data_IF_888395857528
#
_entry.id   IF_888395857528
#
_cell.length_a   1.000
_cell.length_b   1.000
_cell.length_c   1.000
_cell.angle_alpha   90.00
_cell.angle_beta   90.00
_cell.angle_gamma   90.00
#
_symmetry.space_group_name_H-M   'P 1'
#
loop_
_entity.id
_entity.type
_entity.pdbx_description
1 polymer ?
#
# COMPACT_ATOMS: atom_id res chain seq x y z
N UNK A 1 19.52 -3.13 -0.07
CA UNK A 1 18.65 -2.97 -0.93
C UNK A 1 18.73 -3.04 -2.73
N UNK A 2 17.67 -4.42 -2.63
CA UNK A 2 17.86 -4.86 -4.12
C UNK A 2 16.79 -3.60 -4.58
N UNK A 3 17.52 -3.04 -6.01
CA UNK A 3 17.14 -2.05 -6.92
C UNK A 3 16.53 -2.88 -8.02
N UNK A 4 16.79 -4.11 -7.98
CA UNK A 4 16.31 -5.09 -9.18
C UNK A 4 15.11 -5.49 -8.89
N UNK A 5 14.75 -5.48 -7.32
CA UNK A 5 13.83 -6.31 -6.72
C UNK A 5 12.73 -5.61 -6.66
N UNK A 6 12.81 -3.69 -6.84
CA UNK A 6 12.24 -2.57 -6.98
C UNK A 6 11.66 -2.33 -8.24
N UNK A 7 12.11 -2.67 -9.66
CA UNK A 7 11.88 -2.74 -10.61
C UNK A 7 10.66 -3.72 -11.40
N UNK A 8 10.90 -4.71 -10.87
CA UNK A 8 10.09 -5.86 -10.20
C UNK A 8 8.42 -5.35 -9.86
N UNK A 9 8.71 -4.93 -8.49
CA UNK A 9 7.27 -4.50 -8.17
C UNK A 9 6.75 -2.88 -8.41
N UNK A 10 7.81 -2.30 -9.27
CA UNK A 10 7.49 -1.41 -9.91
C UNK A 10 6.27 -1.56 -11.39
N UNK A 11 6.96 -2.29 -12.02
CA UNK A 11 6.32 -3.26 -13.21
C UNK A 11 5.18 -4.26 -12.60
N UNK A 12 5.30 -4.79 -11.96
CA UNK A 12 3.95 -5.62 -10.79
C UNK A 12 3.05 -4.65 -10.23
N UNK A 13 2.76 -3.86 -9.87
CA UNK A 13 2.09 -2.72 -9.80
C UNK A 13 1.43 -2.22 -11.15
N UNK A 14 2.20 -1.86 -12.06
CA UNK A 14 1.74 -1.22 -13.57
C UNK A 14 0.65 -2.70 -14.21
N UNK A 15 1.10 -3.55 -14.13
CA UNK A 15 0.30 -4.58 -14.40
C UNK A 15 -0.63 -4.73 -13.87
N UNK A 16 -0.41 -4.81 -12.44
CA UNK A 16 -2.26 -4.85 -11.72
C UNK A 16 -3.02 -3.96 -11.72
N UNK A 17 -2.38 -2.64 -12.16
CA UNK A 17 -3.46 -1.37 -12.25
C UNK A 17 -4.13 -1.36 -13.24
N UNK A 18 -3.43 -1.78 -14.67
CA UNK A 18 -3.81 -2.26 -16.03
C UNK A 18 -5.03 -3.00 -15.93
N UNK A 19 -4.85 -4.28 -15.21
CA UNK A 19 -5.61 -5.50 -15.09
C UNK A 19 -6.60 -5.31 -14.02
N UNK A 20 -6.44 -3.98 -13.54
CA UNK A 20 -8.23 -3.60 -12.83
C UNK A 20 -8.15 -4.61 -11.39
N UNK A 21 -7.50 -4.56 -11.03
CA UNK A 21 -7.75 -5.77 -9.90
C UNK A 21 -7.65 -4.93 -8.70
N UNK A 22 -8.29 -5.13 -7.99
CA UNK A 22 -9.10 -4.81 -6.86
C UNK A 22 -7.73 -4.48 -5.45
N UNK A 23 -6.91 -6.01 -5.45
CA UNK A 23 -6.12 -6.22 -4.32
C UNK A 23 -4.57 -7.43 -5.75
N UNK A 24 -3.43 -6.72 -4.84
CA UNK A 24 -2.27 -7.46 -5.34
C UNK A 24 -0.68 -7.79 -3.94
N UNK A 25 -0.37 -8.47 -4.64
CA UNK A 25 0.62 -9.10 -3.23
C UNK A 25 2.49 -8.77 -3.81
N UNK A 26 2.92 -8.63 -2.96
CA UNK A 26 4.21 -8.34 -3.39
C UNK A 26 5.32 -8.80 -2.60
N UNK A 27 6.40 -9.29 -3.03
CA UNK A 27 7.18 -9.93 -2.07
C UNK A 27 7.98 -9.10 -0.53
N UNK A 28 7.80 -9.67 0.23
CA UNK A 28 8.07 -8.80 1.84
C UNK A 28 9.41 -7.99 2.12
N UNK A 29 9.62 -7.01 1.60
CA UNK A 29 11.38 -6.15 1.93
C UNK A 29 10.53 -5.10 2.97
N UNK A 30 11.80 -4.67 3.60
CA UNK A 30 11.68 -3.26 4.04
C UNK A 30 11.49 -2.40 3.67
N UNK A 31 12.38 -2.20 2.24
CA UNK A 31 12.17 -1.61 1.22
C UNK A 31 10.57 -1.09 0.65
N UNK A 32 10.10 -1.91 0.11
CA UNK A 32 9.05 -2.28 -0.08
C UNK A 32 7.54 -1.65 0.55
N UNK A 33 7.91 -2.46 1.50
CA UNK A 33 7.14 -1.57 3.04
C UNK A 33 6.95 -0.58 2.89
N UNK A 34 7.98 -0.04 3.11
CA UNK A 34 8.48 1.59 3.41
C UNK A 34 8.10 2.46 2.25
N UNK A 35 7.81 2.19 1.34
CA UNK A 35 8.00 2.63 -0.01
C UNK A 35 6.28 2.79 -0.07
N UNK A 36 5.49 1.76 0.20
CA UNK A 36 4.02 1.31 0.16
C UNK A 36 3.20 2.14 0.77
N UNK A 37 3.75 1.99 2.21
CA UNK A 37 3.15 3.09 3.05
C UNK A 37 3.45 4.37 3.08
N UNK A 38 4.03 4.83 2.16
CA UNK A 38 4.70 6.34 1.50
C UNK A 38 3.50 6.38 0.65
N UNK A 39 3.64 5.63 -0.59
CA UNK A 39 2.49 5.44 -1.40
C UNK A 39 1.13 5.46 -0.84
N UNK A 40 0.62 5.13 0.72
CA UNK A 40 -0.24 5.36 0.91
C UNK A 40 -0.79 6.62 1.77
N UNK A 41 0.44 7.43 2.53
CA UNK A 41 0.53 8.45 2.69
C UNK A 41 0.24 8.83 1.51
N UNK A 42 0.52 9.12 0.33
CA UNK A 42 0.51 9.76 -0.27
C UNK A 42 -0.82 9.66 -1.67
N UNK A 43 -2.26 8.59 -0.78
CA UNK A 43 -3.19 8.48 -1.12
C UNK A 43 -3.01 7.52 -2.73
N UNK A 44 -1.88 7.26 -3.06
CA UNK A 44 -1.68 6.16 -4.35
C UNK A 44 -2.14 4.95 -4.17
N UNK A 45 -1.96 4.28 -2.63
CA UNK A 45 -2.57 3.27 -2.56
C UNK A 45 -3.88 3.05 -1.48
N UNK A 46 -4.69 2.17 -1.07
CA UNK A 46 -6.04 1.97 -0.64
C UNK A 46 -5.25 1.75 0.77
N UNK A 47 -4.79 0.39 0.57
CA UNK A 47 -4.60 -0.65 2.48
C UNK A 47 -3.14 -1.01 1.49
N UNK A 48 -2.61 -1.11 3.20
CA UNK A 48 -1.18 -1.92 3.02
C UNK A 48 -1.00 -2.86 3.81
N UNK A 49 -1.38 -3.93 3.77
CA UNK A 49 -1.65 -5.14 5.21
C UNK A 49 -0.49 -6.17 4.59
N UNK A 50 0.00 -6.83 6.11
CA UNK A 50 1.21 -7.54 6.29
C UNK A 50 0.62 -8.75 6.14
N UNK A 51 0.42 -9.78 5.27
CA UNK A 51 -0.39 -10.93 5.41
C UNK A 51 1.12 -12.75 5.03
N UNK A 52 0.37 -13.59 4.96
CA UNK A 52 0.50 -14.38 4.15
C UNK A 52 0.89 -14.59 2.87
N UNK A 53 0.33 -15.77 2.10
CA UNK A 53 0.11 -15.75 0.48
C UNK A 53 -0.52 -16.25 0.37
N UNK A 54 -1.80 -16.06 0.99
CA UNK A 54 -3.47 -15.85 0.87
C UNK A 54 -4.00 -14.55 1.12
N UNK A 55 -4.59 -14.19 0.20
CA UNK A 55 -5.02 -12.35 0.48
C UNK A 55 -5.25 -12.56 2.39
N UNK A 56 -5.40 -11.21 2.76
CA UNK A 56 -5.81 -10.94 3.94
C UNK A 56 -7.52 -10.82 3.80
N UNK A 57 -8.39 -10.94 4.48
CA UNK A 57 -9.79 -11.36 4.79
C UNK A 57 -10.10 -9.69 5.27
N UNK A 58 -9.92 -8.79 4.27
CA UNK A 58 -10.73 -7.49 3.70
C UNK A 58 -11.48 -6.98 5.03
N UNK A 59 -10.78 -6.24 5.87
CA UNK A 59 -11.70 -5.36 6.65
C UNK A 59 -12.59 -4.62 6.21
N UNK A 60 -12.75 -4.19 4.94
CA UNK A 60 -13.26 -2.79 4.09
C UNK A 60 -14.54 -3.41 3.75
N UNK A 61 -14.36 -4.45 3.24
CA UNK A 61 -15.53 -5.17 2.22
C UNK A 61 -16.84 -5.71 3.12
N UNK A 62 -16.03 -6.71 4.33
CA UNK A 62 -17.19 -7.10 5.58
C UNK A 62 -17.88 -5.83 6.26
N UNK A 63 -19.16 -5.66 6.38
CA UNK A 63 -19.80 -5.01 6.99
C UNK A 63 -19.37 -6.38 8.88
N UNK A 64 -19.04 -5.02 9.45
CA UNK A 64 -18.53 -6.24 11.03
C UNK A 64 -19.62 -7.58 11.52
N UNK A 65 -20.85 -7.42 10.58
CA UNK A 65 -21.87 -8.22 10.88
C UNK A 65 -22.24 -9.21 9.35
N UNK A 66 -21.21 -9.38 8.88
CA UNK A 66 -21.01 -10.31 7.41
C UNK A 66 -20.37 -11.74 7.49
N UNK A 67 -19.45 -11.65 8.05
CA UNK A 67 -18.44 -13.18 8.61
C UNK A 67 -18.80 -14.12 9.63
N UNK A 68 -20.20 -12.47 10.59
CA UNK A 68 -20.65 -13.51 12.08
C UNK A 68 -21.97 -14.29 11.33
N UNK A 69 -22.15 -14.24 9.61
CA UNK A 69 -22.62 -15.52 9.19
C UNK A 69 -21.69 -16.79 9.17
N UNK A 70 -20.95 -17.39 9.66
CA UNK A 70 -20.81 -18.27 10.75
C UNK A 70 -22.46 -18.77 11.44
N UNK A 71 -23.48 -19.17 10.29
CA UNK A 71 -24.20 -19.77 10.70
C UNK A 71 -24.04 -20.58 11.95
N UNK A 72 -24.07 -20.12 13.05
CA UNK A 72 -24.71 -21.10 13.87
C UNK A 72 -26.15 -20.85 13.79
N UNK A 73 -26.93 -21.72 13.01
CA UNK A 73 -28.04 -22.18 12.90
C UNK A 73 -28.48 -22.86 14.51
N UNK A 74 -28.95 -21.58 15.25
CA UNK A 74 -29.52 -22.09 16.87
C UNK A 74 -30.71 -23.36 16.76
N UNK A 75 -30.43 -24.28 16.96
CA UNK A 75 -31.15 -25.49 16.61
C UNK A 75 -32.62 -24.82 16.98
N UNK A 76 -33.72 -25.52 15.98
CA UNK A 76 -34.58 -23.97 15.57
C UNK A 76 -35.86 -24.66 16.64
N UNK A 77 -35.44 -25.85 18.13
CA UNK A 77 -36.59 -25.85 19.49
C UNK A 77 -35.54 -25.12 20.56
N UNK A 78 -34.18 -24.67 20.19
CA UNK A 78 -33.73 -23.66 21.49
C UNK A 78 -34.15 -22.02 20.88
N UNK A 79 -34.22 -22.01 19.84
CA UNK A 79 -34.83 -21.00 19.57
C UNK A 79 -36.35 -20.36 19.89
N UNK A 80 -37.12 -21.65 19.78
CA UNK A 80 -38.84 -21.63 20.16
C UNK A 80 -38.58 -21.26 22.09
N UNK A 81 -37.73 -22.02 22.67
CA UNK A 81 -37.34 -21.74 23.94
C UNK A 81 -37.16 -19.99 24.48
N UNK A 82 -36.15 -20.01 23.85
CA UNK A 82 -35.30 -18.63 23.74
C UNK A 82 -35.39 -17.83 22.49
N UNK A 83 -36.37 -16.92 22.19
CA UNK A 83 -36.41 -15.93 20.93
C UNK A 83 -35.63 -15.17 21.22
N UNK A 84 -35.03 -14.39 22.36
CA UNK A 84 -34.85 -13.69 22.21
C UNK A 84 -32.94 -13.83 21.79
N UNK A 85 -32.38 -14.93 22.19
CA UNK A 85 -31.08 -15.09 21.34
C UNK A 85 -30.93 -15.13 20.02
N UNK A 86 -32.58 -14.72 18.83
CA UNK A 86 -32.44 -14.57 18.08
C UNK A 86 -31.72 -13.11 17.73
N UNK A 87 -31.23 -12.15 18.27
CA UNK A 87 -30.76 -10.65 18.61
C UNK A 87 -29.96 -10.83 19.22
N UNK A 88 -28.91 -10.04 18.79
CA UNK A 88 -27.20 -10.10 19.59
C UNK A 88 -27.51 -9.18 20.66
N UNK A 89 -26.74 -10.14 21.91
CA UNK A 89 -26.48 -9.61 23.13
C UNK A 89 -26.32 -8.26 23.11
N UNK A 90 -26.74 -7.09 23.61
CA UNK A 90 -25.68 -5.86 23.81
C UNK A 90 -24.80 -5.85 25.03
N UNK A 91 -25.18 -6.69 25.95
CA UNK A 91 -24.02 -6.96 26.84
C UNK A 91 -22.61 -7.56 26.07
N UNK A 92 -23.06 -8.29 25.01
CA UNK A 92 -22.38 -8.93 24.27
C UNK A 92 -21.52 -8.40 22.71
N UNK A 93 -21.83 -7.19 22.88
CA UNK A 93 -21.09 -6.30 22.07
C UNK A 93 -19.23 -5.99 22.14
N UNK A 94 -18.75 -7.22 21.63
CA UNK A 94 -17.07 -7.35 21.77
C UNK A 94 -16.71 -6.11 21.63
N UNK A 95 -15.74 -5.53 22.04
CA UNK A 95 -14.67 -4.51 21.77
C UNK A 95 -14.47 -4.97 20.34
N UNK A 96 -14.97 -3.62 19.70
CA UNK A 96 -14.80 -3.69 17.89
C UNK A 96 -13.66 -4.70 17.48
N UNK A 97 -13.92 -5.37 16.56
CA UNK A 97 -13.58 -7.03 16.33
C UNK A 97 -11.76 -6.20 16.02
N UNK A 98 -10.87 -6.54 16.61
CA UNK A 98 -9.44 -6.59 16.34
C UNK A 98 -9.20 -7.56 15.32
N UNK A 99 -9.11 -6.80 14.15
CA UNK A 99 -9.10 -7.87 13.32
C UNK A 99 -7.44 -8.12 13.02
N UNK A 100 -7.31 -9.31 13.74
CA UNK A 100 -5.43 -10.09 14.05
C UNK A 100 -5.47 -10.48 12.45
N UNK A 101 -4.79 -9.95 11.73
CA UNK A 101 -3.90 -9.98 10.43
C UNK A 101 -3.35 -11.77 11.32
N UNK A 102 -3.04 -12.63 10.09
CA UNK A 102 -2.14 -14.13 10.38
C UNK A 102 -1.24 -13.92 9.85
N UNK A 103 -0.26 -13.05 10.35
CA UNK A 103 1.30 -12.64 10.01
C UNK A 103 1.49 -14.23 10.44
N UNK A 104 2.01 -15.10 8.88
CA UNK A 104 3.06 -16.22 9.51
C UNK A 104 4.59 -15.70 9.73
N UNK A 105 4.86 -16.59 10.72
CA UNK A 105 6.10 -16.94 11.73
C UNK A 105 7.40 -16.77 10.80
N UNK A 106 6.96 -17.92 9.77
CA UNK A 106 8.33 -18.11 8.32
C UNK A 106 7.82 -16.41 7.63
N UNK A 107 9.23 -16.07 7.87
CA UNK A 107 9.64 -14.76 6.68
C UNK A 107 9.26 -14.78 4.77
N UNK A 108 9.76 -15.93 4.81
CA UNK A 108 10.11 -16.70 3.49
C UNK A 108 7.95 -16.53 2.79
N UNK A 109 7.09 -16.84 4.25
CA UNK A 109 5.65 -17.03 3.42
C UNK A 109 5.07 -15.58 3.51
N UNK A 110 5.55 -14.73 4.51
CA UNK A 110 5.41 -13.14 4.32
C UNK A 110 5.36 -12.41 2.79
N UNK A 111 4.05 -12.13 2.62
CA UNK A 111 3.82 -10.49 1.54
C UNK A 111 3.13 -9.58 1.84
N UNK A 112 3.38 -8.33 1.21
CA UNK A 112 2.73 -7.32 1.80
C UNK A 112 1.11 -7.01 0.43
N UNK A 113 0.42 -7.22 0.82
CA UNK A 113 -0.76 -7.25 0.21
C UNK A 113 -1.37 -5.28 -0.08
N UNK A 114 -1.48 -5.01 -1.34
CA UNK A 114 -1.78 -3.99 -1.85
C UNK A 114 -3.21 -3.77 -2.12
N UNK A 115 -4.27 -2.84 -1.29
CA UNK A 115 -5.37 -2.43 -2.33
C UNK A 115 -5.46 -0.97 -2.86
N UNK A 116 -5.06 -1.66 -4.54
CA UNK A 116 -5.45 -0.43 -5.73
C UNK A 116 -6.77 0.45 -5.39
N UNK A 117 -6.14 1.53 -6.08
CA UNK A 117 -7.61 2.81 -6.36
C UNK A 117 -7.40 2.53 -7.32
N UNK A 118 -8.95 2.95 -7.50
CA UNK A 118 -9.74 3.22 -8.90
C UNK A 118 -10.46 4.07 -8.84
N UNK A 119 -10.33 5.31 -9.60
CA UNK A 119 -11.20 6.22 -9.96
C UNK A 119 -12.07 6.89 -10.89
N UNK A 120 -12.92 7.50 -11.31
CA UNK A 120 -13.55 8.03 -12.67
C UNK A 120 -13.29 6.20 -13.93
N UNK A 121 -13.58 5.62 -13.66
CA UNK A 121 -12.87 4.45 -14.33
C UNK A 121 -11.37 4.23 -14.56
N UNK A 122 -10.69 5.02 -14.14
CA UNK A 122 -9.10 5.05 -14.27
C UNK A 122 -8.56 4.62 -13.36
N UNK A 123 -7.23 4.24 -13.02
CA UNK A 123 -6.49 3.67 -12.17
C UNK A 123 -5.61 4.93 -11.20
N UNK A 124 -5.88 5.12 -10.52
CA UNK A 124 -4.96 6.40 -9.26
C UNK A 124 -3.81 5.99 -9.41
N UNK A 125 -2.97 4.68 -9.76
CA UNK A 125 -1.79 4.36 -9.79
C UNK A 125 -1.04 3.79 -11.21
N UNK A 126 -1.24 4.82 -12.10
CA UNK A 126 -1.22 4.34 -13.85
C UNK A 126 0.20 4.16 -14.03
N UNK A 127 1.02 4.33 -13.72
CA UNK A 127 2.46 4.52 -13.83
C UNK A 127 3.46 4.67 -12.60
N UNK A 128 4.64 3.81 -12.84
CA UNK A 128 5.67 3.62 -11.98
C UNK A 128 6.55 3.12 -12.51
N UNK A 129 7.67 4.33 -12.58
CA UNK A 129 9.04 4.16 -13.28
C UNK A 129 10.14 3.85 -12.44
N UNK A 130 10.77 3.43 -12.63
CA UNK A 130 12.18 3.42 -11.41
C UNK A 130 13.05 4.65 -12.16
N UNK A 131 13.57 5.50 -11.13
CA UNK A 131 14.63 6.85 -11.34
C UNK A 131 16.04 6.19 -11.81
N UNK A 132 16.64 5.55 -10.26
CA UNK A 132 17.84 5.10 -10.25
C UNK A 132 17.21 3.27 -10.58
N UNK A 133 18.37 3.14 -11.30
CA UNK A 133 18.53 1.38 -11.96
C UNK A 133 19.45 1.07 -11.12
N UNK A 134 19.58 -0.93 -11.08
CA UNK A 134 20.44 -1.25 -10.75
C UNK A 134 21.88 -0.48 -11.43
N UNK A 135 22.11 -0.56 -12.33
CA UNK A 135 23.44 -0.12 -13.03
C UNK A 135 23.28 1.29 -12.90
N UNK A 136 22.76 2.44 -12.28
CA UNK A 136 23.19 3.30 -12.16
C UNK A 136 22.17 4.06 -10.89
N UNK A 137 22.98 4.01 -10.16
CA UNK A 137 22.08 4.73 -8.50
C UNK A 137 22.16 6.63 -8.78
N UNK A 138 21.01 7.35 -8.36
CA UNK A 138 21.38 9.29 -8.65
C UNK A 138 20.95 9.42 -7.31
N UNK A 139 21.63 10.29 -6.81
CA UNK A 139 21.48 10.40 -5.27
C UNK A 139 21.13 11.79 -5.78
N UNK A 140 20.63 12.99 -5.15
CA UNK A 140 20.88 14.27 -5.64
C UNK A 140 20.42 14.71 -3.99
N UNK A 141 20.88 15.69 -3.61
CA UNK A 141 21.03 17.20 -2.87
C UNK A 141 19.17 17.77 -2.45
N UNK A 142 18.42 18.34 -1.42
CA UNK A 142 17.48 18.68 -0.99
C UNK A 142 17.16 20.02 -2.10
N UNK A 143 18.11 20.69 -2.22
CA UNK A 143 18.36 22.10 -3.44
C UNK A 143 18.00 21.38 -4.85
N UNK A 144 19.06 20.82 -5.24
CA UNK A 144 18.20 19.25 -6.80
C UNK A 144 16.82 19.10 -6.67
N UNK A 145 16.69 18.58 -5.60
CA UNK A 145 14.99 18.00 -5.30
C UNK A 145 14.32 19.32 -5.64
N UNK A 146 14.34 20.16 -4.78
CA UNK A 146 13.77 21.50 -4.84
C UNK A 146 13.67 22.19 -6.51
N UNK A 147 14.79 21.78 -7.14
CA UNK A 147 14.96 22.37 -9.00
C UNK A 147 13.52 20.99 -9.61
N UNK A 148 14.17 19.81 -9.21
CA UNK A 148 12.52 18.92 -9.48
C UNK A 148 11.39 19.13 -9.76
N UNK A 149 11.25 19.46 -8.27
CA UNK A 149 10.13 19.28 -7.70
C UNK A 149 9.33 21.35 -8.57
N UNK A 150 10.01 22.07 -8.53
CA UNK A 150 9.86 23.20 -9.47
C UNK A 150 9.22 23.06 -11.11
N UNK A 151 9.80 21.52 -11.58
CA UNK A 151 9.10 21.32 -12.77
C UNK A 151 10.55 21.19 -13.81
N UNK A 152 11.29 21.61 -13.48
CA UNK A 152 12.78 21.87 -14.28
C UNK A 152 13.44 20.85 -14.20
N UNK A 153 14.58 20.32 -14.91
CA UNK A 153 15.33 19.54 -15.42
C UNK A 153 16.51 19.73 -14.55
N UNK A 154 16.95 18.45 -13.68
CA UNK A 154 17.93 18.67 -13.33
C UNK A 154 19.22 17.31 -13.12
N UNK A 155 20.13 17.27 -14.03
CA UNK A 155 21.11 16.55 -15.16
C UNK A 155 20.30 15.66 -15.37
N UNK A 156 19.68 14.54 -15.54
CA UNK A 156 19.63 12.90 -16.01
C UNK A 156 18.00 13.18 -15.57
N UNK A 157 17.78 13.83 -15.09
CA UNK A 157 16.12 13.22 -14.66
C UNK A 157 15.21 14.60 -14.41
N UNK A 158 14.38 14.20 -15.37
CA UNK A 158 13.22 15.06 -15.73
C UNK A 158 12.83 15.74 -13.95
N UNK A 159 12.15 16.74 -14.23
CA UNK A 159 11.13 17.90 -13.20
C UNK A 159 9.91 16.85 -13.16
N UNK A 160 9.47 16.94 -12.35
CA UNK A 160 7.82 16.72 -11.89
C UNK A 160 6.65 17.41 -12.83
N UNK A 161 6.28 16.82 -14.42
CA UNK A 161 5.96 17.44 -15.33
C UNK A 161 4.17 17.85 -15.28
N UNK A 162 3.91 16.44 -14.86
CA UNK A 162 2.25 16.38 -14.78
C UNK A 162 2.07 16.29 -13.26
N UNK A 163 0.65 16.88 -12.88
CA UNK A 163 -0.07 17.59 -11.64
C UNK A 163 -0.17 16.06 -11.38
N UNK A 164 -0.01 15.72 -9.81
CA UNK A 164 -0.71 14.56 -9.24
C UNK A 164 1.14 13.42 -9.62
N UNK A 165 1.92 13.93 -10.23
CA UNK A 165 3.48 13.00 -10.28
C UNK A 165 4.10 12.94 -9.12
N UNK A 166 4.52 12.15 -8.37
CA UNK A 166 5.34 12.11 -7.45
C UNK A 166 6.80 11.11 -7.44
N UNK A 167 7.44 12.13 -6.94
CA UNK A 167 9.08 11.33 -6.88
C UNK A 167 8.95 10.69 -5.28
N UNK A 168 10.00 9.85 -5.42
CA UNK A 168 9.99 8.84 -4.51
C UNK A 168 11.52 8.44 -3.85
N UNK A 169 11.97 9.26 -2.62
CA UNK A 169 13.69 9.36 -2.09
C UNK A 169 13.81 8.36 -1.73
N UNK A 170 14.71 7.94 -1.43
CA UNK A 170 15.10 7.44 0.06
C UNK A 170 16.27 8.02 0.81
N UNK A 171 15.70 8.24 1.38
CA UNK A 171 16.77 9.19 2.95
C UNK A 171 17.10 8.41 3.74
N UNK A 172 18.12 8.58 4.51
CA UNK A 172 18.40 8.08 5.83
C UNK A 172 16.86 7.69 7.10
N UNK A 173 16.40 8.76 7.14
CA UNK A 173 14.59 8.77 7.96
C UNK A 173 14.16 8.20 7.37
N UNK A 174 14.09 7.44 5.83
CA UNK A 174 12.88 6.79 5.34
C UNK A 174 12.80 7.15 4.13
N UNK A 175 11.73 6.27 3.72
CA UNK A 175 11.19 7.04 2.39
C UNK A 175 10.22 7.43 2.19
N UNK A 176 10.44 8.97 1.35
CA UNK A 176 9.51 10.24 1.32
C UNK A 176 9.44 10.96 0.21
N UNK A 177 8.46 11.46 0.15
CA UNK A 177 8.15 11.99 -1.16
C UNK A 177 8.95 13.54 -0.96
N UNK A 178 9.39 13.81 -2.54
CA UNK A 178 10.61 14.75 -2.98
C UNK A 178 9.84 16.12 -2.71
N UNK A 179 8.54 16.50 -2.45
CA UNK A 179 8.00 18.16 -1.61
C UNK A 179 8.76 17.87 -0.29
N UNK A 180 8.36 16.60 0.60
CA UNK A 180 8.58 16.53 1.69
C UNK A 180 10.20 16.50 2.41
N UNK A 181 10.86 15.96 1.43
CA UNK A 181 12.21 16.29 1.39
C UNK A 181 12.78 17.43 1.20
N UNK A 182 12.64 18.11 0.32
CA UNK A 182 12.31 20.02 0.09
C UNK A 182 12.05 20.26 1.68
N UNK A 183 11.16 20.42 2.22
CA UNK A 183 10.48 20.79 3.34
C UNK A 183 11.53 20.25 4.49
N UNK A 184 11.73 19.28 4.59
CA UNK A 184 12.86 18.55 5.56
C UNK A 184 14.34 19.02 5.30
N UNK A 185 14.46 19.52 3.87
CA UNK A 185 15.81 20.18 3.41
C UNK A 185 16.78 18.27 3.86
N UNK A 186 16.45 17.56 3.14
CA UNK A 186 17.15 16.64 3.21
C UNK A 186 17.16 15.46 1.90
N UNK A 187 18.35 15.43 1.44
CA UNK A 187 18.63 14.66 0.00
C UNK A 187 18.74 12.72 0.14
N UNK A 188 18.69 12.33 -0.98
CA UNK A 188 18.69 11.13 -0.56
C UNK A 188 18.57 10.58 -2.41
N UNK A 189 18.51 9.07 -2.33
CA UNK A 189 18.97 8.22 -3.61
C UNK A 189 17.24 8.40 -4.44
N UNK A 190 17.29 8.72 -5.59
CA UNK A 190 16.23 8.99 -6.22
C UNK A 190 15.47 7.03 -6.65
N UNK A 191 14.45 7.09 -6.03
CA UNK A 191 13.75 6.08 -6.34
C UNK A 191 13.20 5.53 -7.21
N UNK A 192 11.92 5.87 -7.61
CA UNK A 192 10.72 5.73 -8.43
C UNK A 192 10.06 7.27 -8.28
N UNK A 193 9.38 7.39 -9.67
CA UNK A 193 8.29 8.14 -10.13
C UNK A 193 7.00 6.93 -10.22
N UNK A 194 6.00 7.89 -9.77
CA UNK A 194 4.64 7.15 -9.38
C UNK A 194 3.90 8.63 -10.29
N UNK A 195 2.76 8.06 -11.10
CA UNK A 195 1.45 9.23 -11.48
C UNK A 195 0.26 8.19 -12.02
#
# INVERSE_FOLDING_TARGET
MSLVNLAHVCSHLQNASKARLGLTSIPMSKLHLKLCLALQHQGMVSSVDVAGTNPPVSPQWMNPDHDVLGHQTANPTTLQLQPWRAYPDPAAASEPAQFKYEVPENPAQRRIWLGLKYWSNRPVLSQMHLISKPSRRLSMGWKEIGILTRGLRQGYVKGVQTPGELIFVGTDIGIMEARECVERKVGGLLLCRAS
#
